data_IF_518302544845
#
_entry.id   IF_518302544845
#
_cell.length_a   1.000
_cell.length_b   1.000
_cell.length_c   1.000
_cell.angle_alpha   90.00
_cell.angle_beta   90.00
_cell.angle_gamma   90.00
#
_symmetry.space_group_name_H-M   'P 1'
#
loop_
_entity.id
_entity.type
_entity.pdbx_description
1 polymer ?
#
# COMPACT_ATOMS: atom_id res chain seq x y z
N UNK A 1 6.36 25.20 -14.42
CA UNK A 1 7.93 25.00 -13.44
C UNK A 1 8.46 26.14 -13.56
N UNK A 2 8.34 27.47 -14.55
CA UNK A 2 9.40 28.41 -13.93
C UNK A 2 8.62 28.97 -13.11
N UNK A 3 7.16 29.22 -13.07
CA UNK A 3 6.15 29.98 -12.31
C UNK A 3 5.78 29.58 -10.75
N UNK A 4 6.71 28.46 -10.29
CA UNK A 4 6.56 28.04 -8.73
C UNK A 4 7.80 27.88 -8.52
N UNK A 5 8.95 28.44 -8.90
CA UNK A 5 10.04 28.20 -9.13
C UNK A 5 11.06 26.85 -8.43
N UNK A 6 10.34 25.82 -9.36
CA UNK A 6 10.61 24.56 -9.06
C UNK A 6 12.14 24.72 -9.68
N UNK A 7 13.07 24.05 -8.99
CA UNK A 7 14.58 24.02 -9.21
C UNK A 7 15.38 22.25 -8.82
N UNK A 8 14.88 21.30 -8.17
CA UNK A 8 14.77 19.96 -8.34
C UNK A 8 13.35 18.99 -8.59
N UNK A 9 13.62 18.07 -9.26
CA UNK A 9 13.17 17.27 -9.48
C UNK A 9 13.18 16.14 -9.69
N UNK A 10 11.77 15.19 -8.59
CA UNK A 10 12.08 13.87 -8.47
C UNK A 10 10.75 12.84 -8.97
N UNK A 11 11.69 12.00 -9.91
CA UNK A 11 10.84 11.22 -11.17
C UNK A 11 11.38 9.73 -10.29
N UNK A 12 9.71 9.25 -9.82
CA UNK A 12 9.15 8.30 -9.64
C UNK A 12 8.59 7.53 -10.73
N UNK A 13 9.05 7.01 -11.69
CA UNK A 13 8.68 6.08 -12.66
C UNK A 13 9.28 5.05 -13.49
N UNK A 14 8.90 4.21 -14.44
CA UNK A 14 9.71 2.96 -15.15
C UNK A 14 10.92 3.78 -15.63
N UNK A 15 10.55 5.08 -16.60
CA UNK A 15 11.44 5.46 -17.28
C UNK A 15 11.96 7.21 -17.24
N UNK A 16 13.20 7.79 -17.16
CA UNK A 16 13.88 9.29 -16.75
C UNK A 16 12.83 9.89 -17.78
N UNK A 17 12.49 11.53 -16.83
CA UNK A 17 13.13 12.37 -18.34
C UNK A 17 13.85 12.56 -18.98
N UNK A 18 13.85 12.77 -20.88
CA UNK A 18 14.50 12.62 -21.64
C UNK A 18 15.87 13.45 -21.31
N UNK A 19 16.83 13.21 -21.45
CA UNK A 19 17.92 14.92 -21.59
C UNK A 19 17.15 15.90 -22.37
N UNK A 20 17.29 15.93 -23.63
CA UNK A 20 16.28 17.29 -24.53
C UNK A 20 15.20 17.77 -23.78
N UNK A 21 14.52 16.96 -22.73
CA UNK A 21 13.40 17.69 -22.24
C UNK A 21 13.67 18.02 -20.79
N UNK A 22 14.87 17.95 -20.61
CA UNK A 22 15.26 18.77 -19.08
C UNK A 22 15.91 20.13 -19.50
N UNK A 23 15.18 20.77 -18.41
CA UNK A 23 15.49 22.36 -17.97
C UNK A 23 16.97 22.49 -17.57
N UNK A 24 17.68 23.58 -18.32
CA UNK A 24 19.20 23.70 -17.95
C UNK A 24 19.35 23.80 -16.18
N UNK A 25 17.90 25.31 -15.95
CA UNK A 25 18.25 25.57 -14.38
C UNK A 25 17.37 24.78 -13.52
N UNK A 26 17.48 23.47 -13.51
CA UNK A 26 16.69 22.30 -12.74
C UNK A 26 17.37 21.11 -12.17
N UNK A 27 17.71 20.74 -11.11
CA UNK A 27 18.17 19.62 -11.10
C UNK A 27 17.60 18.28 -11.31
N UNK A 28 17.62 16.94 -11.73
CA UNK A 28 17.00 16.30 -11.88
C UNK A 28 17.56 14.62 -11.09
N UNK A 29 16.60 14.62 -10.34
CA UNK A 29 16.87 13.44 -9.87
C UNK A 29 15.88 11.86 -10.22
N UNK A 30 16.14 10.75 -10.99
CA UNK A 30 15.63 10.05 -11.15
C UNK A 30 15.69 8.24 -10.11
N UNK A 31 14.64 7.78 -9.82
CA UNK A 31 14.57 6.68 -9.30
C UNK A 31 13.46 5.69 -9.53
N UNK A 32 13.88 4.68 -10.37
CA UNK A 32 13.42 3.43 -10.86
C UNK A 32 11.67 3.26 -10.20
N UNK A 33 10.44 3.08 -10.44
CA UNK A 33 9.26 2.46 -9.89
C UNK A 33 8.53 1.68 -10.37
N UNK A 34 8.01 1.26 -10.49
CA UNK A 34 7.11 0.31 -11.04
C UNK A 34 5.15 0.81 -10.48
N UNK A 35 4.42 0.62 -11.01
CA UNK A 35 2.92 1.09 -10.16
C UNK A 35 2.25 -0.55 -9.87
N UNK A 36 3.21 -1.32 -9.52
CA UNK A 36 2.69 -3.08 -9.52
C UNK A 36 2.75 -3.22 -7.94
N UNK A 37 1.74 -3.98 -7.53
CA UNK A 37 1.71 -4.30 -5.97
C UNK A 37 2.81 -5.21 -5.86
N UNK A 38 3.67 -5.99 -6.44
CA UNK A 38 5.15 -6.35 -6.12
C UNK A 38 6.07 -5.27 -5.81
N UNK A 39 5.62 -3.95 -6.19
CA UNK A 39 6.88 -3.14 -5.86
C UNK A 39 7.24 -2.84 -4.60
N UNK A 40 8.08 -3.16 -4.37
CA UNK A 40 8.91 -2.88 -2.96
C UNK A 40 9.46 -1.53 -2.87
N UNK A 41 9.06 -0.49 -2.20
CA UNK A 41 9.42 1.01 -1.83
C UNK A 41 10.30 1.01 -0.30
N UNK A 42 9.65 0.24 0.34
CA UNK A 42 10.73 0.39 1.55
C UNK A 42 11.85 -0.26 1.51
N UNK A 43 12.26 -1.39 0.65
CA UNK A 43 13.43 -2.22 1.06
C UNK A 43 14.32 -0.62 0.05
N UNK A 44 15.66 -1.68 -0.33
CA UNK A 44 16.64 -1.69 -0.82
C UNK A 44 17.35 0.06 -0.72
N UNK A 45 16.67 0.27 -0.01
CA UNK A 45 16.92 2.06 0.32
C UNK A 45 16.19 3.30 -0.63
N UNK A 46 15.56 2.58 -1.39
CA UNK A 46 14.71 3.03 -2.46
C UNK A 46 13.94 4.79 -1.83
N UNK A 47 13.22 4.23 -0.44
CA UNK A 47 12.18 5.23 -0.04
C UNK A 47 13.28 6.58 0.48
N UNK A 48 14.37 5.73 1.29
CA UNK A 48 15.63 6.72 1.83
C UNK A 48 15.73 7.65 0.92
N UNK A 49 16.58 7.43 -0.41
CA UNK A 49 16.74 8.24 -0.93
C UNK A 49 15.93 9.24 -1.63
N UNK A 50 14.90 8.39 -1.76
CA UNK A 50 13.35 10.02 -2.20
C UNK A 50 13.47 10.96 -1.24
N UNK A 51 13.38 10.25 -0.05
CA UNK A 51 13.30 10.97 1.05
C UNK A 51 14.46 12.11 1.56
N UNK A 52 15.66 11.65 1.61
CA UNK A 52 16.73 12.44 2.00
C UNK A 52 16.75 13.47 0.53
N UNK A 53 15.84 13.48 -0.66
CA UNK A 53 16.40 14.42 -2.12
C UNK A 53 15.70 14.83 -1.44
N UNK A 54 14.25 14.86 -1.17
CA UNK A 54 13.32 15.97 -0.74
C UNK A 54 13.95 16.37 0.48
N UNK A 55 13.96 16.16 1.20
CA UNK A 55 14.83 16.75 2.53
C UNK A 55 15.75 17.93 2.81
N UNK A 56 16.94 17.10 1.78
CA UNK A 56 18.10 18.65 1.41
C UNK A 56 17.69 19.37 0.82
N UNK A 57 16.76 19.15 -0.61
CA UNK A 57 16.02 20.53 -1.40
C UNK A 57 15.54 21.29 -0.72
N UNK A 58 14.85 20.75 -0.08
CA UNK A 58 13.56 21.92 1.55
C UNK A 58 14.45 22.64 1.94
N UNK A 59 15.74 22.02 2.62
CA UNK A 59 16.25 22.68 3.83
C UNK A 59 17.24 23.61 2.96
N UNK A 60 17.68 23.74 1.51
CA UNK A 60 18.15 24.64 0.69
C UNK A 60 17.46 25.73 0.37
N UNK A 61 15.95 25.86 0.72
CA UNK A 61 15.16 26.52 0.16
C UNK A 61 15.05 26.11 -1.46
N UNK A 62 14.94 24.76 -1.79
CA UNK A 62 13.97 24.74 -3.18
C UNK A 62 12.85 23.92 -3.36
N UNK A 63 11.86 24.23 -4.19
CA UNK A 63 10.76 23.82 -4.60
C UNK A 63 10.84 22.74 -5.76
N UNK A 64 10.26 21.24 -4.67
CA UNK A 64 10.66 20.34 -5.38
C UNK A 64 9.30 19.63 -6.10
N UNK A 65 9.44 19.02 -7.45
CA UNK A 65 8.61 18.59 -8.10
C UNK A 65 8.51 16.91 -7.99
N UNK A 66 7.71 16.18 -7.52
CA UNK A 66 8.05 14.92 -7.15
C UNK A 66 6.49 14.08 -7.82
N UNK A 67 7.40 13.56 -9.01
CA UNK A 67 6.29 12.88 -10.28
C UNK A 67 6.74 11.42 -10.50
N UNK A 68 5.50 11.00 -10.80
CA UNK A 68 5.62 9.39 -11.83
C UNK A 68 5.06 10.04 -13.17
N UNK A 69 4.05 8.74 -13.67
CA UNK A 69 3.52 9.09 -15.13
C UNK A 69 2.13 9.63 -15.12
N UNK A 70 1.02 9.58 -13.56
CA UNK A 70 -0.33 10.23 -13.44
C UNK A 70 0.16 11.16 -13.05
N UNK A 71 0.93 10.98 -11.81
CA UNK A 71 0.92 11.56 -10.39
C UNK A 71 -0.53 11.16 -9.41
N UNK A 72 -0.53 9.66 -9.42
CA UNK A 72 -2.12 9.15 -8.64
C UNK A 72 -1.09 8.55 -7.62
N UNK A 73 -0.16 6.99 -7.69
CA UNK A 73 0.09 6.29 -7.08
C UNK A 73 2.06 6.54 -6.40
N UNK A 74 2.61 5.94 -7.12
CA UNK A 74 4.07 6.27 -7.17
C UNK A 74 4.33 7.39 -6.32
N UNK A 75 4.27 8.79 -7.13
CA UNK A 75 5.04 9.56 -6.64
C UNK A 75 4.32 10.43 -5.21
N UNK A 76 2.77 10.16 -4.85
CA UNK A 76 1.68 10.42 -4.33
C UNK A 76 2.43 9.56 -2.52
N UNK A 77 2.64 8.12 -2.77
CA UNK A 77 2.95 7.28 -1.60
C UNK A 77 4.43 8.15 -1.20
N UNK A 78 5.52 8.63 -2.57
CA UNK A 78 7.27 8.99 -1.63
C UNK A 78 6.26 10.36 -0.92
N UNK A 79 5.41 11.36 -1.30
CA UNK A 79 4.82 12.53 -0.66
C UNK A 79 4.58 12.12 0.47
N UNK A 80 3.88 11.30 0.28
CA UNK A 80 2.88 10.33 1.62
C UNK A 80 3.63 10.45 2.68
N UNK A 81 5.31 9.59 2.42
CA UNK A 81 6.12 9.12 3.22
C UNK A 81 6.76 9.77 3.58
N UNK A 82 7.53 11.30 3.15
CA UNK A 82 7.59 12.52 3.48
C UNK A 82 6.97 13.38 4.42
N UNK A 83 5.56 13.72 4.17
CA UNK A 83 4.76 14.15 5.14
C UNK A 83 4.71 13.30 6.37
N UNK A 84 4.63 11.83 6.66
CA UNK A 84 4.30 10.99 7.51
C UNK A 84 6.22 10.97 8.62
N UNK A 85 6.85 10.75 7.96
CA UNK A 85 8.00 11.34 8.61
C UNK A 85 8.30 12.96 9.27
N UNK A 86 8.28 14.12 8.31
CA UNK A 86 8.26 15.27 8.42
C UNK A 86 7.41 15.52 9.90
N UNK A 87 5.94 15.12 9.75
CA UNK A 87 5.30 15.83 11.06
C UNK A 87 4.50 14.37 11.55
N UNK A 88 5.51 13.28 11.78
CA UNK A 88 4.80 12.31 12.33
C UNK A 88 3.31 11.53 12.35
N UNK A 89 2.70 11.56 11.03
CA UNK A 89 1.30 11.80 10.62
C UNK A 89 1.59 10.26 10.07
N UNK A 90 -0.16 9.63 10.39
CA UNK A 90 -0.71 8.46 9.93
C UNK A 90 -0.58 8.81 8.64
N UNK A 91 -0.75 7.25 7.71
CA UNK A 91 -0.40 6.98 6.60
C UNK A 91 -2.04 7.44 6.17
N UNK A 92 -3.26 7.61 6.77
CA UNK A 92 -4.77 7.89 6.33
C UNK A 92 -4.31 9.63 6.62
N UNK A 93 -3.40 9.94 7.58
CA UNK A 93 -4.05 11.56 7.23
C UNK A 93 -3.25 12.37 6.40
N UNK A 94 -2.05 11.43 6.05
CA UNK A 94 -1.20 11.55 5.01
C UNK A 94 -1.61 11.73 3.50
N UNK A 95 -2.41 11.02 3.57
CA UNK A 95 -3.02 11.03 2.16
C UNK A 95 -4.00 12.12 2.31
N UNK A 96 -4.72 11.93 3.08
CA UNK A 96 -5.89 12.98 3.33
C UNK A 96 -5.39 14.40 2.81
N UNK A 97 -4.08 15.00 3.65
CA UNK A 97 -3.69 16.03 3.23
C UNK A 97 -3.36 16.07 1.87
N UNK A 98 -2.84 15.37 1.14
CA UNK A 98 -2.32 15.13 -0.63
C UNK A 98 -3.97 15.30 -1.18
N UNK A 99 -4.63 14.21 -0.98
CA UNK A 99 -5.84 14.58 -1.27
C UNK A 99 -6.68 16.06 -1.44
N UNK A 100 -6.74 16.80 -0.46
CA UNK A 100 -6.71 18.16 -0.51
C UNK A 100 -6.41 18.64 -1.56
N UNK A 101 -5.56 18.97 -2.12
CA UNK A 101 -4.14 19.24 -2.98
C UNK A 101 -4.50 18.54 -4.24
N UNK A 102 -4.74 17.38 -4.67
CA UNK A 102 -4.39 16.20 -5.57
C UNK A 102 -5.84 15.59 -5.68
N UNK A 103 -6.88 16.04 -5.64
CA UNK A 103 -7.88 14.83 -5.31
C UNK A 103 -7.97 13.48 -6.10
N UNK A 104 -7.22 13.43 -7.23
CA UNK A 104 -6.78 12.11 -8.15
C UNK A 104 -5.69 10.93 -6.62
N UNK A 105 -5.65 11.52 -6.16
CA UNK A 105 -3.73 10.90 -5.20
C UNK A 105 -4.90 9.85 -4.68
N UNK A 106 -4.01 8.61 -5.12
CA UNK A 106 -5.02 7.55 -4.93
C UNK A 106 -3.53 6.22 -4.64
N UNK A 107 -2.87 5.62 -3.62
CA UNK A 107 -1.56 4.92 -4.02
C UNK A 107 -2.41 3.42 -4.50
N UNK A 108 -1.78 2.71 -4.70
CA UNK A 108 -2.09 1.35 -5.38
C UNK A 108 -1.84 0.57 -3.69
N UNK A 109 -2.97 -0.65 -3.38
CA UNK A 109 -3.20 -1.59 -1.70
C UNK A 109 -1.66 -1.65 -1.23
N UNK A 110 -0.93 -2.09 -1.89
CA UNK A 110 0.96 -2.61 -1.69
C UNK A 110 1.07 -1.30 -1.00
N UNK A 111 1.50 -0.12 -1.34
CA UNK A 111 1.70 0.68 -1.28
C UNK A 111 1.43 1.62 -0.02
N UNK A 112 -0.06 1.56 0.43
CA UNK A 112 -1.03 1.92 1.13
C UNK A 112 -0.94 0.55 2.84
N UNK A 113 -0.40 -0.41 2.53
CA UNK A 113 0.10 -1.14 3.34
C UNK A 113 1.61 -1.01 3.33
N UNK A 114 2.35 -0.67 2.72
CA UNK A 114 3.98 -0.35 2.93
C UNK A 114 3.85 0.93 3.44
N UNK A 115 3.11 1.73 3.43
CA UNK A 115 2.94 3.09 3.95
C UNK A 115 2.69 3.07 5.70
N UNK A 116 1.34 2.18 6.41
CA UNK A 116 1.23 1.85 7.33
C UNK A 116 2.56 1.09 8.37
N UNK A 117 3.39 0.06 7.38
CA UNK A 117 4.41 -0.26 7.67
C UNK A 117 5.46 0.30 8.23
N UNK A 118 5.33 1.08 7.65
CA UNK A 118 6.58 2.36 7.60
C UNK A 118 5.87 3.18 8.64
N UNK A 119 5.10 3.24 9.19
CA UNK A 119 4.72 4.08 10.30
C UNK A 119 4.30 3.07 11.45
N UNK A 120 4.58 1.84 11.38
CA UNK A 120 4.67 0.96 12.32
C UNK A 120 6.02 0.44 12.66
N UNK A 121 6.91 1.39 11.53
CA UNK A 121 8.61 1.57 11.59
C UNK A 121 9.24 2.45 12.60
N UNK A 122 8.30 3.56 12.74
CA UNK A 122 8.66 5.21 13.76
C UNK A 122 9.36 5.69 12.51
N UNK A 123 8.68 5.45 11.27
CA UNK A 123 8.85 6.53 9.94
C UNK A 123 10.07 5.98 9.10
N UNK A 124 10.76 4.73 9.54
CA UNK A 124 12.18 4.58 9.19
C UNK A 124 11.99 3.34 7.74
N UNK A 125 13.23 3.57 7.21
CA UNK A 125 13.12 2.39 6.13
C UNK A 125 14.37 2.51 5.92
N UNK A 126 15.24 2.67 6.85
CA UNK A 126 16.17 1.80 6.81
C UNK A 126 17.07 0.71 7.48
N UNK A 127 18.17 0.21 6.90
CA UNK A 127 17.88 -1.41 6.99
C UNK A 127 17.65 -2.27 8.68
N UNK A 128 18.07 -1.13 9.57
CA UNK A 128 17.68 -1.87 10.76
C UNK A 128 16.52 -1.91 11.06
N UNK A 129 15.45 -0.84 10.44
CA UNK A 129 14.18 -0.81 10.76
C UNK A 129 13.36 -1.83 10.00
N UNK A 130 13.90 -1.96 8.60
CA UNK A 130 13.29 -3.23 8.11
C UNK A 130 13.74 -4.43 8.60
N UNK A 131 14.71 -4.97 9.51
CA UNK A 131 15.13 -6.00 9.60
C UNK A 131 14.87 -6.27 10.75
N UNK A 132 14.03 -5.24 11.94
CA UNK A 132 13.35 -5.70 12.75
C UNK A 132 12.10 -5.39 12.65
N UNK A 133 11.45 -5.08 11.87
CA UNK A 133 9.88 -5.26 11.41
C UNK A 133 9.39 -7.11 10.93
N UNK A 134 8.20 -7.04 11.76
CA UNK A 134 7.95 -8.32 11.91
C UNK A 134 7.17 -7.89 10.30
N UNK A 135 6.28 -6.90 10.15
CA UNK A 135 5.04 -6.35 8.80
C UNK A 135 6.14 -6.40 7.87
N UNK A 136 6.97 -5.87 7.61
CA UNK A 136 7.75 -5.60 6.35
C UNK A 136 8.27 -7.50 5.89
N UNK A 137 8.67 -8.26 7.10
CA UNK A 137 8.95 -9.40 6.86
C UNK A 137 7.95 -10.13 6.55
N UNK A 138 6.54 -10.37 6.68
CA UNK A 138 5.52 -10.71 6.22
C UNK A 138 5.54 -10.30 4.72
N UNK A 139 5.26 -8.87 4.48
CA UNK A 139 5.11 -8.57 3.40
C UNK A 139 6.07 -8.78 2.33
N UNK A 140 7.08 -9.03 2.68
CA UNK A 140 8.26 -9.41 1.55
C UNK A 140 8.03 -10.98 1.27
N UNK A 141 7.50 -12.07 2.21
CA UNK A 141 7.08 -13.21 2.04
C UNK A 141 5.92 -13.30 0.87
N UNK A 142 4.96 -12.17 1.53
CA UNK A 142 2.99 -12.52 1.04
C UNK A 142 3.61 -12.17 -0.72
N UNK A 143 4.65 -11.22 -1.12
CA UNK A 143 4.74 -10.46 -2.86
C UNK A 143 5.88 -11.23 -3.20
N UNK A 144 6.70 -11.54 -2.62
CA UNK A 144 8.12 -12.81 -3.13
C UNK A 144 9.03 -11.88 -3.32
N UNK A 145 9.17 -10.57 -2.56
CA UNK A 145 10.00 -9.56 -2.83
C UNK A 145 11.19 -10.18 -1.39
N UNK A 146 12.72 -10.07 -2.32
CA UNK A 146 13.57 -10.25 -1.64
C UNK A 146 14.25 -9.01 -1.12
N UNK A 147 14.13 -8.74 0.00
CA UNK A 147 14.85 -7.25 0.72
C UNK A 147 16.49 -7.65 0.59
N UNK A 148 17.21 -6.48 -0.08
CA UNK A 148 18.26 -6.40 0.18
C UNK A 148 18.88 -6.25 1.64
N UNK A 149 18.88 -6.91 2.38
CA UNK A 149 19.36 -6.72 3.84
C UNK A 149 20.82 -7.13 3.39
N UNK A 150 21.75 -6.05 4.06
CA UNK A 150 22.77 -6.19 3.58
C UNK A 150 23.73 -7.09 4.42
N UNK A 151 24.93 -7.73 3.23
CA UNK A 151 25.93 -8.73 3.49
C UNK A 151 25.24 -10.13 4.21
N UNK A 152 23.92 -10.48 4.02
CA UNK A 152 23.46 -12.06 4.23
C UNK A 152 23.77 -12.79 2.77
N UNK A 153 23.18 -12.16 1.51
CA UNK A 153 23.62 -12.52 0.35
C UNK A 153 25.11 -13.20 -0.27
N UNK A 154 25.82 -12.36 0.27
CA UNK A 154 27.38 -12.50 0.37
C UNK A 154 28.02 -13.92 1.00
N UNK A 155 27.64 -14.20 2.71
CA UNK A 155 27.61 -15.85 3.33
C UNK A 155 26.71 -16.74 2.69
N UNK A 156 25.70 -16.55 1.66
CA UNK A 156 25.04 -17.73 1.04
C UNK A 156 26.09 -17.91 -0.01
N UNK A 157 26.34 -17.44 -0.61
CA UNK A 157 26.82 -17.05 -1.96
C UNK A 157 28.20 -17.95 -1.89
N UNK A 158 29.25 -17.46 -0.55
CA UNK A 158 30.31 -17.76 -0.14
C UNK A 158 30.08 -19.60 0.20
N UNK A 159 29.36 -20.04 0.68
CA UNK A 159 29.07 -21.49 0.85
C UNK A 159 29.17 -22.04 -0.49
N UNK A 160 29.27 -21.57 -1.54
CA UNK A 160 28.76 -22.79 -2.92
C UNK A 160 30.44 -22.42 -3.55
N UNK A 161 31.50 -21.23 -3.63
CA UNK A 161 32.61 -21.18 -3.55
C UNK A 161 33.56 -20.97 -2.29
N UNK A 162 34.32 -21.99 -2.07
CA UNK A 162 34.97 -22.27 -0.48
C UNK A 162 36.28 -21.60 -0.72
N UNK A 163 36.06 -20.17 -1.05
CA UNK A 163 37.39 -19.33 0.29
C UNK A 163 37.06 -18.44 1.09
N UNK A 164 37.84 -18.42 1.87
CA UNK A 164 38.42 -17.32 3.40
C UNK A 164 39.05 -16.47 2.40
N UNK A 165 38.29 -15.09 3.13
CA UNK A 165 38.80 -13.31 3.04
C UNK A 165 38.79 -12.87 3.91
N UNK A 166 40.02 -12.14 4.56
CA UNK A 166 40.01 -11.71 6.03
C UNK A 166 39.30 -10.67 5.76
N UNK A 167 38.71 -10.40 7.32
CA UNK A 167 38.44 -9.20 7.64
C UNK A 167 39.16 -7.76 7.93
N UNK A 168 39.37 -7.03 7.45
CA UNK A 168 40.21 -5.52 8.02
C UNK A 168 38.82 -4.77 8.35
N UNK A 169 39.22 -3.47 9.45
CA UNK A 169 38.50 -2.78 9.68
C UNK A 169 38.19 -1.40 9.42
N UNK A 170 36.78 -0.87 9.41
CA UNK A 170 36.32 0.22 9.49
C UNK A 170 35.44 0.76 10.08
N UNK A 171 35.63 1.59 11.24
CA UNK A 171 34.74 2.41 12.30
C UNK A 171 34.15 3.23 11.96
N UNK A 172 32.60 3.35 11.98
CA UNK A 172 31.64 4.32 12.21
C UNK A 172 31.64 5.32 13.18
N UNK A 173 32.03 6.58 13.10
CA UNK A 173 31.61 7.12 13.59
C UNK A 173 29.63 7.98 14.23
N UNK A 174 29.41 7.95 15.41
CA UNK A 174 27.41 8.36 15.62
C UNK A 174 27.69 9.74 15.19
N UNK A 175 25.89 10.32 15.13
CA UNK A 175 26.12 11.41 15.13
C UNK A 175 25.18 12.20 16.31
N UNK A 176 25.13 13.35 16.47
CA UNK A 176 24.67 13.16 17.44
C UNK A 176 23.38 13.71 17.82
N UNK A 177 22.23 13.57 18.84
CA UNK A 177 20.97 14.13 18.67
C UNK A 177 21.19 15.66 18.39
N UNK A 178 19.94 16.17 18.03
CA UNK A 178 20.34 17.96 18.10
C UNK A 178 18.61 17.73 19.04
N UNK A 179 18.92 18.77 19.80
CA UNK A 179 17.90 19.80 21.09
C UNK A 179 17.11 20.15 20.22
N UNK A 180 15.83 20.16 21.14
CA UNK A 180 14.33 20.76 21.29
C UNK A 180 14.64 22.41 21.06
N UNK A 181 14.32 23.44 20.42
CA UNK A 181 14.33 24.62 20.50
C UNK A 181 13.12 24.91 20.88
N UNK A 182 13.11 26.32 21.79
CA UNK A 182 11.78 26.76 22.49
C UNK A 182 10.50 27.08 21.62
N UNK A 183 9.53 26.74 22.92
CA UNK A 183 7.90 27.42 22.78
C UNK A 183 7.43 28.75 23.05
N UNK A 184 6.70 29.46 22.05
CA UNK A 184 6.20 30.34 22.22
C UNK A 184 4.66 30.22 21.28
N UNK A 185 3.53 30.09 21.96
CA UNK A 185 2.62 31.29 22.55
C UNK A 185 1.65 31.46 21.53
N UNK A 186 0.26 30.94 22.38
CA UNK A 186 -0.79 31.38 21.92
C UNK A 186 -1.73 31.60 23.00
N UNK A 187 -2.82 32.81 22.68
CA UNK A 187 -3.17 32.91 24.02
C UNK A 187 -4.38 31.74 25.14
N UNK A 188 -4.41 32.08 25.92
CA UNK A 188 -5.88 31.30 26.76
C UNK A 188 -7.15 31.90 26.84
N UNK A 189 -8.70 31.53 26.68
CA UNK A 189 -9.22 31.90 28.18
C UNK A 189 -10.41 30.58 28.50
N UNK A 190 -11.40 30.54 29.02
CA UNK A 190 -11.22 29.58 29.99
C UNK A 190 -12.84 28.93 30.06
N UNK A 191 -12.28 28.25 31.41
CA UNK A 191 -13.58 27.90 32.36
C UNK A 191 -14.08 26.15 32.20
N UNK A 192 -14.14 25.17 32.78
CA UNK A 192 -14.21 23.92 32.94
C UNK A 192 -14.43 22.98 34.11
N UNK A 193 -14.20 23.51 35.17
CA UNK A 193 -14.31 22.59 36.47
C UNK A 193 -14.46 21.42 36.47
N UNK A 194 -14.04 20.08 36.97
CA UNK A 194 -14.49 19.72 38.51
C UNK A 194 -13.27 18.49 38.88
N UNK A 195 -12.30 18.46 39.92
CA UNK A 195 -12.17 17.84 40.86
C UNK A 195 -11.49 16.19 41.05
N UNK A 196 -10.85 16.03 41.95
CA UNK A 196 -10.21 15.02 42.24
C UNK A 196 -10.52 14.00 42.62
N UNK A 197 -10.13 12.66 43.37
CA UNK A 197 -9.52 12.37 44.69
C UNK A 197 -8.44 10.70 44.46
N UNK A 198 -7.89 10.33 45.09
CA UNK A 198 -6.67 9.72 45.02
C UNK A 198 -6.72 9.33 47.10
N UNK A 199 -6.20 8.19 47.76
CA UNK A 199 -5.34 7.79 47.64
C UNK A 199 -5.71 6.07 47.46
N UNK A 200 -5.21 5.03 47.84
CA UNK A 200 -4.96 4.50 49.34
C UNK A 200 -3.88 2.97 49.00
N UNK A 201 -3.07 2.67 50.00
CA UNK A 201 -2.24 1.33 50.37
C UNK A 201 -3.12 0.52 50.92
N UNK A 202 -3.36 -0.78 51.20
CA UNK A 202 -2.04 -1.12 51.21
C UNK A 202 -2.46 -3.27 51.09
N UNK A 203 -0.91 -3.93 51.82
CA UNK A 203 -0.50 -5.05 52.36
C UNK A 203 -0.46 -6.35 51.17
N UNK A 204 0.11 -7.45 51.88
CA UNK A 204 0.47 -8.59 50.65
C UNK A 204 -0.41 -10.10 51.18
N UNK A 205 -0.04 -11.50 50.43
CA UNK A 205 -0.31 -12.69 51.15
C UNK A 205 0.21 -13.42 50.48
N UNK A 206 1.27 -14.06 50.26
CA UNK A 206 1.56 -15.03 49.18
C UNK A 206 0.59 -16.48 49.08
N UNK A 207 0.37 -16.84 48.24
CA UNK A 207 -0.22 -18.68 47.68
C UNK A 207 0.25 -18.74 46.42
N UNK A 208 0.90 -20.09 46.80
CA UNK A 208 1.42 -20.44 45.22
C UNK A 208 0.30 -21.36 44.62
N UNK A 209 0.51 -21.09 43.13
CA UNK A 209 -0.11 -21.97 42.10
C UNK A 209 0.34 -22.95 41.47
N UNK A 210 0.02 -24.00 41.05
CA UNK A 210 0.58 -25.06 40.89
C UNK A 210 1.05 -24.94 39.15
N UNK A 211 2.17 -25.77 38.57
CA UNK A 211 2.59 -26.22 37.81
C UNK A 211 1.33 -26.53 37.14
N UNK A 212 1.00 -26.37 36.15
CA UNK A 212 0.44 -27.68 35.07
C UNK A 212 1.15 -27.50 33.73
N UNK A 213 1.91 -28.68 33.46
CA UNK A 213 2.43 -29.33 32.36
C UNK A 213 1.03 -29.61 31.81
N UNK A 214 0.72 -28.64 30.36
CA UNK A 214 0.15 -28.81 29.29
C UNK A 214 1.10 -29.43 27.89
N UNK A 215 1.00 -30.57 27.80
CA UNK A 215 2.07 -31.47 26.40
C UNK A 215 1.31 -30.54 25.19
N UNK A 216 1.83 -29.83 24.36
CA UNK A 216 1.12 -29.41 23.33
C UNK A 216 0.80 -30.58 22.44
N UNK A 217 -0.60 -30.84 22.07
CA UNK A 217 -1.03 -31.81 21.30
C UNK A 217 -0.16 -31.41 19.75
N UNK A 218 0.66 -32.01 18.68
CA UNK A 218 1.02 -31.66 17.54
C UNK A 218 -0.10 -31.09 16.94
N UNK A 219 0.19 -30.32 15.63
CA UNK A 219 -0.45 -29.42 14.95
C UNK A 219 -1.29 -30.57 14.16
N UNK A 220 -2.16 -31.10 13.99
CA UNK A 220 -2.97 -31.77 12.87
C UNK A 220 -2.95 -31.13 11.39
N UNK A 221 -2.47 -30.93 10.49
CA UNK A 221 -2.60 -30.98 9.22
C UNK A 221 -3.73 -30.91 8.32
N UNK A 222 -4.87 -29.81 8.59
CA UNK A 222 -6.32 -29.88 8.11
C UNK A 222 -5.56 -29.97 6.39
N UNK A 223 -6.64 -30.83 5.70
CA UNK A 223 -6.74 -30.48 4.07
C UNK A 223 -6.88 -29.02 4.31
N UNK A 224 -5.60 -28.31 2.94
CA UNK A 224 -6.22 -26.89 2.39
C UNK A 224 -7.25 -27.66 1.53
N UNK A 225 -8.76 -27.52 1.74
CA UNK A 225 -10.13 -27.65 0.90
C UNK A 225 -9.65 -26.49 -0.35
N UNK A 226 -9.61 -27.11 -1.56
CA UNK A 226 -9.36 -26.47 -2.62
C UNK A 226 -10.70 -25.31 -2.77
N UNK A 227 -10.14 -23.93 -3.00
CA UNK A 227 -11.10 -22.63 -3.04
C UNK A 227 -11.60 -22.66 -4.41
N UNK A 228 -11.58 -23.34 -5.23
CA UNK A 228 -13.00 -23.19 -5.94
C UNK A 228 -14.30 -24.49 -5.94
N UNK A 229 -13.80 -25.72 -4.61
CA UNK A 229 -14.50 -26.40 -3.96
C UNK A 229 -15.48 -25.55 -2.98
N UNK A 230 -14.94 -24.27 -2.67
CA UNK A 230 -15.98 -23.39 -1.33
C UNK A 230 -16.92 -22.74 -2.38
N UNK A 231 -16.71 -22.94 -3.84
CA UNK A 231 -17.60 -21.84 -4.54
C UNK A 231 -19.19 -22.00 -4.42
N UNK A 232 -20.32 -21.38 -4.41
CA UNK A 232 -21.54 -21.60 -4.54
C UNK A 232 -21.98 -21.31 -5.81
N UNK A 233 -21.96 -20.43 -6.79
CA UNK A 233 -22.21 -19.56 -7.52
C UNK A 233 -21.15 -19.54 -9.06
N UNK A 234 -21.28 -20.04 -9.89
CA UNK A 234 -20.75 -20.14 -11.48
C UNK A 234 -20.88 -19.03 -12.64
N UNK A 235 -20.03 -18.67 -12.97
CA UNK A 235 -20.02 -17.59 -13.91
C UNK A 235 -19.94 -18.00 -15.29
N UNK A 236 -20.79 -18.02 -16.20
CA UNK A 236 -20.61 -18.46 -17.64
C UNK A 236 -20.58 -17.59 -18.79
N UNK A 237 -19.71 -17.33 -19.59
CA UNK A 237 -20.10 -16.56 -20.96
C UNK A 237 -21.55 -16.76 -21.81
N UNK A 238 -22.50 -16.16 -21.33
CA UNK A 238 -23.75 -16.30 -22.07
C UNK A 238 -24.09 -16.48 -23.79
N UNK A 239 -22.24 -16.04 -24.61
CA UNK A 239 -22.75 -16.40 -25.86
C UNK A 239 -22.17 -18.18 -26.15
N UNK A 240 -20.97 -18.40 -25.45
CA UNK A 240 -20.52 -20.45 -25.54
C UNK A 240 -20.41 -20.88 -24.17
N UNK A 241 -21.00 -20.55 -23.20
CA UNK A 241 -21.18 -21.35 -22.12
C UNK A 241 -19.69 -21.53 -21.32
N UNK A 242 -18.91 -21.26 -21.96
CA UNK A 242 -17.43 -21.12 -21.21
C UNK A 242 -17.31 -20.42 -19.84
N UNK A 243 -17.06 -21.29 -18.90
CA UNK A 243 -16.42 -21.24 -17.35
C UNK A 243 -15.76 -19.90 -17.16
N UNK A 244 -16.29 -19.05 -16.80
CA UNK A 244 -14.93 -17.58 -16.49
C UNK A 244 -14.86 -17.38 -15.01
N UNK A 245 -15.40 -17.60 -13.78
CA UNK A 245 -15.27 -17.24 -13.00
C UNK A 245 -16.41 -17.60 -12.09
N UNK A 246 -16.08 -17.62 -10.39
CA UNK A 246 -16.91 -17.60 -9.47
C UNK A 246 -17.02 -16.73 -8.67
N UNK A 247 -18.21 -17.07 -7.59
CA UNK A 247 -19.03 -16.03 -6.90
C UNK A 247 -16.89 -15.32 -5.92
N UNK A 248 -17.01 -16.23 -5.05
CA UNK A 248 -15.39 -16.01 -4.48
C UNK A 248 -14.69 -14.82 -5.36
N UNK A 249 -14.56 -14.98 -6.59
CA UNK A 249 -13.84 -14.02 -7.23
C UNK A 249 -14.02 -12.52 -7.41
N UNK A 250 -15.52 -12.33 -7.28
CA UNK A 250 -16.17 -11.01 -7.12
C UNK A 250 -15.79 -10.14 -5.81
N UNK A 251 -15.67 -8.59 -6.41
CA UNK A 251 -14.90 -7.64 -5.53
C UNK A 251 -16.50 -6.56 -4.94
N UNK A 252 -16.80 -6.68 -3.83
CA UNK A 252 -17.73 -5.84 -3.11
C UNK A 252 -17.10 -4.83 -2.79
N UNK A 253 -17.68 -3.73 -3.22
CA UNK A 253 -17.83 -2.43 -2.42
C UNK A 253 -18.59 -1.61 -2.33
N UNK A 254 -18.58 -0.62 -0.56
CA UNK A 254 -19.57 0.21 -0.06
C UNK A 254 -19.91 1.39 -1.10
N UNK A 255 -21.46 1.54 -1.43
CA UNK A 255 -21.54 3.09 -1.77
C UNK A 255 -21.23 4.24 -0.71
N UNK A 256 -20.31 4.92 -1.45
CA UNK A 256 -19.83 6.50 -0.63
C UNK A 256 -18.77 6.46 -1.10
N UNK A 257 -17.22 7.38 -0.83
CA UNK A 257 -16.10 7.39 -1.31
C UNK A 257 -15.59 7.31 0.48
N UNK A 258 -14.32 7.06 0.56
CA UNK A 258 -13.49 7.07 1.41
C UNK A 258 -13.79 7.94 2.68
N UNK A 259 -14.62 8.32 3.51
CA UNK A 259 -15.10 9.18 4.49
C UNK A 259 -15.69 8.83 5.45
N UNK A 260 -16.36 7.77 5.21
CA UNK A 260 -17.80 7.04 6.07
C UNK A 260 -17.73 5.46 6.93
N UNK A 261 -16.40 5.88 7.13
CA UNK A 261 -16.03 4.72 8.80
C UNK A 261 -16.98 4.72 9.77
N UNK A 262 -18.24 5.34 9.40
CA UNK A 262 -19.25 5.58 10.94
C UNK A 262 -20.73 4.97 10.44
N UNK A 263 -20.85 4.26 9.70
CA UNK A 263 -22.53 3.72 9.47
C UNK A 263 -22.50 2.59 9.52
N UNK A 264 -23.81 1.88 10.07
CA UNK A 264 -23.70 0.38 10.42
C UNK A 264 -23.80 -0.37 9.34
N UNK A 265 -23.26 -1.68 8.95
CA UNK A 265 -23.90 -2.46 8.36
C UNK A 265 -24.85 -3.33 7.79
N UNK A 266 -25.56 -2.41 7.12
CA UNK A 266 -26.85 -2.62 6.40
C UNK A 266 -26.66 -3.46 4.98
N UNK A 267 -27.56 -4.16 4.46
CA UNK A 267 -27.46 -4.96 3.33
C UNK A 267 -27.04 -4.40 2.06
N UNK A 268 -27.95 -3.04 2.40
CA UNK A 268 -28.55 -1.75 1.72
C UNK A 268 -27.38 -0.98 1.29
N UNK A 269 -26.12 -1.11 2.56
CA UNK A 269 -24.81 -0.13 2.09
C UNK A 269 -23.68 -0.66 1.05
N UNK A 270 -23.89 -2.48 0.06
CA UNK A 270 -23.29 -2.36 -0.69
C UNK A 270 -23.84 -1.91 -1.97
N UNK A 271 -22.87 -1.44 -3.29
CA UNK A 271 -22.98 -0.93 -4.49
C UNK A 271 -23.22 -2.64 -5.53
N UNK A 272 -24.57 -2.37 -5.91
CA UNK A 272 -25.04 -3.63 -6.82
C UNK A 272 -24.36 -3.27 -8.57
N UNK A 273 -23.01 -2.63 -8.42
CA UNK A 273 -22.49 -2.64 -9.63
C UNK A 273 -22.77 -4.05 -10.96
N UNK A 274 -22.04 -3.50 -12.03
CA UNK A 274 -21.51 -4.59 -12.79
C UNK A 274 -20.34 -5.28 -12.04
N UNK A 275 -20.02 -6.86 -12.33
CA UNK A 275 -19.16 -8.02 -11.83
C UNK A 275 -17.98 -6.70 -11.49
N UNK A 276 -17.31 -6.98 -10.58
CA UNK A 276 -16.13 -6.28 -10.26
C UNK A 276 -15.09 -7.50 -9.86
N UNK A 277 -13.99 -7.89 -10.33
CA UNK A 277 -13.45 -9.10 -10.14
C UNK A 277 -11.93 -8.90 -9.85
N UNK A 278 -11.10 -10.06 -9.35
CA UNK A 278 -9.75 -10.23 -9.11
C UNK A 278 -9.33 -10.43 -10.62
N UNK A 279 -7.58 -10.01 -10.63
CA UNK A 279 -7.05 -10.23 -12.00
C UNK A 279 -7.21 -12.08 -12.26
N UNK A 280 -7.99 -12.48 -13.10
CA UNK A 280 -8.09 -14.29 -13.56
C UNK A 280 -6.77 -14.74 -14.45
N UNK A 281 -6.13 -15.52 -14.50
CA UNK A 281 -5.23 -16.17 -14.98
C UNK A 281 -5.85 -16.40 -16.85
N UNK A 282 -6.88 -16.75 -17.33
CA UNK A 282 -7.43 -16.02 -18.44
C UNK A 282 -7.39 -15.15 -19.27
N UNK A 283 -7.51 -13.98 -18.52
CA UNK A 283 -7.32 -12.32 -18.80
C UNK A 283 -6.57 -12.13 -19.37
N UNK A 284 -6.38 -11.29 -20.72
CA UNK A 284 -5.27 -10.93 -21.04
C UNK A 284 -5.22 -9.11 -20.33
N UNK A 285 -4.83 -9.00 -19.50
CA UNK A 285 -4.59 -7.58 -18.55
C UNK A 285 -3.05 -7.08 -18.73
N UNK A 286 -2.52 -6.94 -20.06
CA UNK A 286 -0.80 -7.03 -19.70
C UNK A 286 -0.45 -5.45 -19.71
N UNK A 287 -1.15 -4.86 -21.00
CA UNK A 287 -1.37 -3.44 -20.96
C UNK A 287 -2.19 -2.41 -19.52
N UNK A 288 -2.26 -1.41 -19.47
CA UNK A 288 -2.64 -0.63 -18.24
C UNK A 288 -4.11 -0.45 -18.29
N UNK A 289 -4.98 -0.63 -19.55
CA UNK A 289 -6.12 -0.76 -19.73
C UNK A 289 -6.69 -1.57 -20.98
N UNK A 290 -8.04 -2.19 -20.51
CA UNK A 290 -8.11 -2.89 -22.08
C UNK A 290 -9.32 -3.71 -21.99
N UNK A 291 -10.39 -4.48 -22.89
CA UNK A 291 -10.85 -4.75 -23.13
C UNK A 291 -11.12 -6.79 -22.54
N UNK A 292 -12.14 -6.56 -21.88
CA UNK A 292 -12.06 -8.29 -21.18
C UNK A 292 -13.00 -9.38 -22.22
N UNK A 293 -12.40 -9.91 -23.07
CA UNK A 293 -12.91 -11.14 -24.02
C UNK A 293 -12.93 -12.32 -23.58
N UNK A 294 -13.84 -13.12 -24.08
CA UNK A 294 -14.23 -14.88 -23.48
C UNK A 294 -12.70 -15.42 -24.30
N UNK A 295 -12.26 -15.77 -23.73
CA UNK A 295 -11.26 -16.72 -24.46
C UNK A 295 -11.42 -17.90 -25.20
N UNK A 296 -12.63 -18.54 -25.20
CA UNK A 296 -13.45 -19.21 -26.20
C UNK A 296 -14.20 -18.86 -27.47
N UNK A 297 -14.43 -17.51 -27.12
CA UNK A 297 -15.05 -16.93 -28.42
C UNK A 297 -15.23 -15.66 -28.30
N UNK A 298 -14.21 -14.83 -28.10
CA UNK A 298 -14.15 -12.99 -28.66
C UNK A 298 -14.89 -12.31 -27.69
N UNK A 299 -16.22 -12.26 -27.45
CA UNK A 299 -17.33 -12.28 -27.47
C UNK A 299 -16.47 -10.79 -26.16
N UNK A 300 -16.40 -9.51 -26.29
CA UNK A 300 -16.64 -8.49 -24.76
C UNK A 300 -17.45 -8.67 -23.78
N UNK A 301 -16.52 -9.14 -22.55
CA UNK A 301 -17.56 -9.60 -21.41
C UNK A 301 -17.38 -7.86 -20.70
N UNK A 302 -16.39 -7.70 -20.86
CA UNK A 302 -16.18 -6.37 -20.39
C UNK A 302 -14.58 -4.95 -20.44
N UNK A 303 -14.23 -4.37 -19.41
CA UNK A 303 -13.05 -4.14 -19.32
C UNK A 303 -12.55 -3.87 -18.35
N UNK A 304 -11.29 -3.49 -18.71
CA UNK A 304 -10.47 -3.21 -17.05
C UNK A 304 -9.34 -2.25 -17.32
N UNK A 305 -9.08 -1.59 -16.15
CA UNK A 305 -8.21 -0.39 -16.06
C UNK A 305 -7.44 -0.58 -14.62
N UNK A 306 -6.20 -1.02 -14.80
CA UNK A 306 -5.37 -0.78 -13.14
C UNK A 306 -4.99 0.29 -12.33
N UNK A 307 -5.05 1.76 -12.97
CA UNK A 307 -5.41 2.40 -11.98
C UNK A 307 -6.78 3.15 -11.35
N UNK A 308 -7.72 1.75 -11.22
CA UNK A 308 -9.10 2.85 -11.09
C UNK A 308 -9.63 3.20 -12.09
N UNK A 309 -11.35 2.87 -11.25
CA UNK A 309 -11.90 4.08 -11.36
C UNK A 309 -13.23 4.45 -10.42
N UNK A 310 -13.35 5.60 -10.14
CA UNK A 310 -14.85 5.91 -9.36
C UNK A 310 -16.31 5.34 -10.09
N UNK A 311 -16.92 4.60 -9.07
CA UNK A 311 -18.20 3.94 -9.45
C UNK A 311 -19.00 4.70 -9.70
N UNK A 312 -20.12 4.85 -10.84
CA UNK A 312 -20.95 5.70 -10.85
C UNK A 312 -22.45 4.78 -10.25
N UNK A 313 -22.69 3.82 -10.10
CA UNK A 313 -23.66 2.93 -9.81
C UNK A 313 -24.41 2.47 -11.01
N UNK A 314 -25.52 1.66 -11.02
CA UNK A 314 -26.07 0.97 -12.38
C UNK A 314 -27.10 2.19 -12.82
N UNK A 315 -26.86 3.65 -13.07
CA UNK A 315 -27.74 4.64 -13.06
C UNK A 315 -29.17 5.21 -12.84
N UNK A 316 -29.76 4.00 -11.53
CA UNK A 316 -31.03 4.13 -11.01
C UNK A 316 -30.96 5.38 -9.84
N UNK A 317 -30.48 6.73 -10.77
CA UNK A 317 -30.36 7.89 -9.56
C UNK A 317 -29.14 7.79 -9.03
N UNK A 318 -29.36 6.49 -8.13
CA UNK A 318 -27.99 6.41 -6.83
C UNK A 318 -26.40 6.36 -7.18
N UNK A 319 -25.90 7.66 -7.51
CA UNK A 319 -24.23 7.65 -7.21
C UNK A 319 -23.48 6.88 -6.71
N UNK A 320 -23.01 6.05 -6.78
CA UNK A 320 -22.16 4.81 -5.72
C UNK A 320 -20.86 5.83 -5.39
N UNK A 321 -20.11 6.57 -6.25
CA UNK A 321 -18.98 7.78 -5.91
C UNK A 321 -18.02 6.95 -5.21
N UNK A 322 -17.67 5.52 -4.91
CA UNK A 322 -17.08 4.61 -4.22
C UNK A 322 -15.42 4.74 -5.46
N UNK A 323 -14.10 5.02 -4.94
CA UNK A 323 -13.07 4.38 -5.96
C UNK A 323 -12.52 3.09 -5.49
N UNK A 324 -12.63 2.27 -7.07
CA UNK A 324 -12.39 0.91 -7.18
C UNK A 324 -11.28 0.80 -7.54
N UNK A 325 -10.04 0.03 -7.20
CA UNK A 325 -8.97 -0.31 -7.56
C UNK A 325 -8.42 -1.89 -7.44
N UNK A 326 -7.80 -3.00 -8.22
CA UNK A 326 -8.18 -2.61 -10.03
C UNK A 326 -9.61 -2.07 -10.47
N UNK A 327 -9.38 -1.41 -11.45
CA UNK A 327 -11.31 -1.46 -12.00
C UNK A 327 -11.39 -2.68 -13.35
N UNK A 328 -11.59 -3.88 -12.67
CA UNK A 328 -11.96 -5.13 -13.84
C UNK A 328 -13.15 -5.40 -13.38
N UNK A 329 -13.74 -5.11 -14.48
CA UNK A 329 -15.25 -5.59 -14.78
C UNK A 329 -15.80 -6.33 -15.85
N UNK A 330 -16.67 -7.26 -15.34
CA UNK A 330 -17.74 -7.97 -16.56
C UNK A 330 -19.15 -7.49 -16.56
N UNK A 331 -19.60 -7.39 -17.56
CA UNK A 331 -21.05 -6.76 -17.98
C UNK A 331 -21.74 -8.40 -17.39
N UNK A 332 -23.14 -7.70 -16.37
CA UNK A 332 -23.87 -8.79 -15.99
C UNK A 332 -25.10 -9.42 -16.95
N UNK A 333 -25.53 -8.29 -18.01
CA UNK A 333 -25.84 -8.70 -19.56
C UNK A 333 -24.86 -9.46 -20.41
N UNK A 334 -23.52 -9.93 -19.94
CA UNK A 334 -22.60 -10.52 -21.08
C UNK A 334 -22.50 -12.30 -20.75
N UNK A 335 -23.10 -12.69 -18.63
CA UNK A 335 -22.35 -13.27 -18.47
C UNK A 335 -23.92 -13.83 -17.70
N UNK A 336 -24.25 -15.64 -17.53
CA UNK A 336 -24.83 -16.23 -17.34
C UNK A 336 -24.77 -16.83 -15.89
N UNK A 337 -25.32 -16.79 -14.66
CA UNK A 337 -24.76 -17.23 -13.51
C UNK A 337 -25.99 -18.43 -12.81
N UNK A 338 -25.04 -19.79 -12.38
CA UNK A 338 -25.77 -21.01 -12.00
C UNK A 338 -24.88 -21.30 -11.52
N UNK A 339 -26.18 -21.83 -9.93
CA UNK A 339 -25.89 -22.15 -8.81
C UNK A 339 -24.97 -23.58 -9.35
N UNK A 340 -24.20 -24.26 -7.61
CA UNK A 340 -23.40 -25.14 -7.89
C UNK A 340 -24.06 -26.22 -7.11
N UNK A 341 -24.21 -27.79 -7.35
CA UNK A 341 -24.52 -28.27 -6.44
C UNK A 341 -26.26 -28.52 -6.39
N UNK A 342 -26.97 -27.45 -7.22
CA UNK A 342 -28.39 -27.50 -7.85
C UNK A 342 -28.84 -28.32 -9.41
#
# INVERSE_FOLDING_TARGET
MQELNIRKVLTCSAMPIRKNDQLSAVDYKFVFMMDMVSQDILGNGLLEECLRYIASSVREGNNVLVHCEVGVSRSVTVVAAYVMRHFEWSAEKALMFIQKARPIACPNQSFIQQLSIFEQMGYRADSRALTQSQLYRNYCADTGNIPAIGTASSMLAAKISGKTVSSSNLKMKAMPRLAALSRNQIPNDPSGNMQSTKPSSSASTSRNLPTINTAHPAASQLPMEDPEQMAQQSFRCRKCRQQLFYDLHIMHHTKGGFNQAKQPYSADSFCDFEYLLMPMKWMSTAEFQGKINCPKCGEKLGQYIWGGRVCLGNGDGKQCGAFVAPWIHIQKCKVDMSRIGA
#
